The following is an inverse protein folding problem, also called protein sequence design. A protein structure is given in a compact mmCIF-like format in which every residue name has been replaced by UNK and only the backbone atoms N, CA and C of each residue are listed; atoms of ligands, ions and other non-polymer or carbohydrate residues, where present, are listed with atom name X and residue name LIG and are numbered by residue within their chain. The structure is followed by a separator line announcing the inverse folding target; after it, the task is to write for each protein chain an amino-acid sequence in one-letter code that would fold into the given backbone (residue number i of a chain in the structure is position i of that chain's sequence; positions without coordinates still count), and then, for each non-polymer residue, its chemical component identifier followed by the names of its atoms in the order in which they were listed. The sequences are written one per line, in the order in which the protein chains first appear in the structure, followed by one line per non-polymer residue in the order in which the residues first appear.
data_IF_247539026926
#
_entry.id   IF_247539026926
#
_cell.length_a   1.000
_cell.length_b   1.000
_cell.length_c   1.000
_cell.angle_alpha   90.00
_cell.angle_beta   90.00
_cell.angle_gamma   90.00
#
_symmetry.space_group_name_H-M   'P 1'
#
loop_
_entity.id
_entity.type
_entity.pdbx_description
1 polymer ?
#
# COMPACT_ATOMS: atom_id res chain seq x y z
N UNK A 1 52.30 44.83 0.07
CA UNK A 1 51.46 43.40 1.19
C UNK A 1 50.17 43.78 1.05
N UNK A 2 49.37 43.12 0.44
CA UNK A 2 47.51 43.37 0.69
C UNK A 2 47.53 42.33 1.38
N UNK A 3 46.46 41.94 2.48
CA UNK A 3 45.90 41.08 3.27
C UNK A 3 44.59 40.63 2.54
N UNK A 4 44.07 40.09 1.81
CA UNK A 4 42.91 39.80 1.92
C UNK A 4 42.08 38.76 2.65
N UNK A 5 41.46 39.54 3.46
CA UNK A 5 40.27 39.02 4.30
C UNK A 5 39.41 38.49 3.32
N UNK A 6 39.55 36.93 3.97
CA UNK A 6 38.54 36.07 3.66
C UNK A 6 37.24 35.26 4.20
N UNK A 7 36.32 36.70 3.64
CA UNK A 7 34.59 36.56 4.60
C UNK A 7 34.07 35.22 4.32
N UNK A 8 34.03 34.45 5.49
CA UNK A 8 33.63 32.93 5.12
C UNK A 8 31.77 33.31 5.57
N UNK A 9 30.97 33.25 4.31
CA UNK A 9 29.79 33.20 4.71
C UNK A 9 29.16 32.28 5.09
N UNK A 10 28.87 32.31 6.47
CA UNK A 10 27.90 30.62 7.17
C UNK A 10 26.14 30.65 6.50
N UNK A 11 26.08 30.37 5.26
CA UNK A 11 24.69 30.02 4.94
C UNK A 11 24.11 29.16 5.94
N UNK A 12 23.22 29.92 7.03
CA UNK A 12 22.46 28.92 7.93
C UNK A 12 21.01 28.78 6.96
N UNK A 13 21.32 27.47 6.20
CA UNK A 13 19.98 26.58 5.77
C UNK A 13 19.37 26.31 6.89
N UNK A 14 18.27 27.16 7.51
CA UNK A 14 16.72 26.55 7.95
C UNK A 14 15.77 26.32 7.21
N UNK A 15 15.61 24.76 7.53
CA UNK A 15 14.70 23.91 6.66
C UNK A 15 13.62 24.21 7.74
N UNK A 16 13.18 24.93 7.06
CA UNK A 16 11.64 24.91 7.45
C UNK A 16 10.65 24.15 7.45
N UNK A 17 10.78 23.25 8.08
CA UNK A 17 9.97 21.85 8.17
C UNK A 17 8.31 22.58 8.13
N UNK A 18 7.70 23.00 7.36
CA UNK A 18 6.86 22.98 6.62
C UNK A 18 5.69 21.94 7.15
N UNK A 19 5.18 22.28 8.86
CA UNK A 19 4.11 21.55 9.25
C UNK A 19 2.60 22.19 8.54
N UNK A 20 2.23 21.06 7.04
CA UNK A 20 1.36 21.24 6.80
C UNK A 20 -0.20 21.33 8.05
N UNK A 21 -0.33 22.37 7.78
CA UNK A 21 -1.67 23.33 8.39
C UNK A 21 -2.87 22.10 7.97
N UNK A 22 -3.33 21.49 9.34
CA UNK A 22 -4.75 20.42 8.64
C UNK A 22 -5.25 21.27 7.58
N UNK A 23 -6.03 20.45 6.93
CA UNK A 23 -6.49 21.23 5.24
C UNK A 23 -7.97 21.60 5.62
N UNK A 24 -8.42 21.11 7.12
CA UNK A 24 -9.10 21.43 7.51
C UNK A 24 -9.52 21.41 9.24
N UNK A 25 -10.42 22.63 9.67
CA UNK A 25 -11.15 22.38 11.09
C UNK A 25 -11.83 21.21 11.51
N UNK A 26 -11.32 20.10 11.90
CA UNK A 26 -12.98 19.24 11.75
C UNK A 26 -13.94 19.30 12.89
N UNK A 27 -14.78 19.94 12.86
CA UNK A 27 -15.78 20.06 13.82
C UNK A 27 -17.85 19.20 13.58
N UNK A 28 -17.99 19.11 14.94
CA UNK A 28 -19.47 18.44 14.76
C UNK A 28 -20.61 19.84 15.11
N UNK A 29 -21.50 19.51 15.14
CA UNK A 29 -22.52 19.95 15.68
C UNK A 29 -23.36 19.81 16.51
N UNK A 30 -23.37 20.56 17.75
CA UNK A 30 -23.81 19.94 19.06
C UNK A 30 -25.85 20.01 18.80
N UNK A 31 -26.35 19.67 19.59
CA UNK A 31 -28.02 19.52 20.11
C UNK A 31 -28.18 21.25 19.69
N UNK A 32 -28.00 22.34 19.54
CA UNK A 32 -27.84 23.43 19.43
C UNK A 32 -27.82 24.18 18.16
N UNK A 33 -27.17 23.18 16.98
CA UNK A 33 -26.53 23.97 16.23
C UNK A 33 -25.11 24.76 16.59
N UNK A 34 -24.78 24.76 17.23
CA UNK A 34 -23.35 24.97 18.16
C UNK A 34 -21.74 24.29 17.55
N UNK A 35 -21.07 24.61 16.93
CA UNK A 35 -20.25 24.10 16.17
C UNK A 35 -19.00 23.76 17.49
N UNK A 36 -18.97 22.44 17.65
CA UNK A 36 -17.65 21.66 18.45
C UNK A 36 -16.43 21.25 18.03
N UNK A 37 -15.25 21.42 18.42
CA UNK A 37 -14.54 20.80 17.83
C UNK A 37 -14.67 19.08 17.95
N UNK A 38 -14.29 18.60 16.71
CA UNK A 38 -14.25 17.34 16.72
C UNK A 38 -12.74 16.73 16.79
N UNK A 39 -12.45 15.11 16.77
CA UNK A 39 -11.03 14.72 16.48
C UNK A 39 -10.90 15.27 14.91
N UNK A 40 -9.83 15.13 15.10
CA UNK A 40 -8.42 15.34 13.57
C UNK A 40 -9.12 14.59 12.85
N UNK A 41 -9.53 14.62 11.47
CA UNK A 41 -9.94 13.97 10.58
C UNK A 41 -8.69 13.35 10.30
N UNK A 42 -8.44 11.92 9.07
CA UNK A 42 -7.29 11.22 8.60
C UNK A 42 -6.91 12.36 7.46
N UNK A 43 -5.84 13.05 7.82
CA UNK A 43 -5.24 13.45 6.38
C UNK A 43 -4.31 13.01 5.57
N UNK A 44 -3.91 13.17 4.21
CA UNK A 44 -3.33 11.85 3.22
C UNK A 44 -1.38 12.43 3.77
N UNK A 45 -1.17 11.33 3.95
CA UNK A 45 0.00 11.89 4.09
C UNK A 45 0.71 11.25 2.98
N UNK A 46 0.67 9.99 1.93
CA UNK A 46 1.58 9.50 0.94
C UNK A 46 0.39 9.32 0.36
N UNK A 47 0.78 9.55 -1.44
CA UNK A 47 -0.18 8.20 -1.96
C UNK A 47 1.33 8.18 -3.05
N UNK A 48 0.79 6.31 -3.19
CA UNK A 48 1.73 5.81 -3.69
C UNK A 48 0.82 5.27 -5.23
N UNK A 49 1.45 5.04 -5.93
CA UNK A 49 1.34 4.59 -7.40
C UNK A 49 1.59 3.35 -7.68
N UNK A 50 1.45 2.35 -8.97
CA UNK A 50 2.30 1.38 -9.16
C UNK A 50 3.54 1.21 -9.77
N UNK A 51 4.01 2.52 -9.80
CA UNK A 51 5.50 2.74 -9.92
C UNK A 51 6.08 2.38 -9.21
N UNK A 52 5.33 3.62 -7.53
CA UNK A 52 6.28 3.53 -6.77
C UNK A 52 6.19 2.12 -5.99
N UNK A 53 5.21 1.27 -5.95
CA UNK A 53 4.88 -0.11 -5.14
C UNK A 53 6.07 -1.07 -5.76
N UNK A 54 6.56 -0.65 -7.36
CA UNK A 54 7.27 -1.50 -7.81
C UNK A 54 6.97 -2.43 -8.92
N UNK A 55 5.90 -2.11 -9.47
CA UNK A 55 4.86 -3.39 -9.89
C UNK A 55 5.00 -3.16 -11.41
N UNK A 56 5.94 -2.82 -12.15
CA UNK A 56 6.97 -3.38 -13.04
C UNK A 56 7.55 -4.55 -13.10
N UNK A 57 7.96 -4.97 -12.07
CA UNK A 57 8.60 -5.81 -11.78
C UNK A 57 7.95 -7.50 -12.32
N UNK A 58 6.27 -7.49 -12.28
CA UNK A 58 5.65 -8.27 -12.00
C UNK A 58 6.00 -8.63 -13.86
N UNK A 59 6.26 -8.21 -14.74
CA UNK A 59 6.47 -8.11 -16.07
C UNK A 59 7.85 -8.46 -16.12
N UNK A 60 8.99 -7.88 -15.36
CA UNK A 60 10.05 -8.36 -15.91
C UNK A 60 10.53 -10.01 -15.49
N UNK A 61 11.11 -10.54 -16.83
CA UNK A 61 11.36 -11.73 -16.78
C UNK A 61 12.93 -12.07 -16.30
N UNK A 62 13.78 -11.47 -15.71
CA UNK A 62 14.63 -11.52 -15.16
C UNK A 62 14.43 -11.24 -13.39
N UNK A 63 13.75 -10.67 -13.30
CA UNK A 63 12.82 -10.42 -11.53
C UNK A 63 12.36 -11.56 -10.78
N UNK A 64 12.53 -11.99 -9.49
CA UNK A 64 11.87 -13.06 -9.08
C UNK A 64 10.25 -12.94 -8.89
N UNK A 65 9.47 -12.40 -8.96
CA UNK A 65 8.56 -11.98 -8.74
C UNK A 65 7.73 -11.62 -10.12
N UNK A 66 7.99 -11.93 -11.01
CA UNK A 66 7.69 -12.43 -12.37
C UNK A 66 6.51 -13.08 -12.61
N UNK A 67 5.34 -12.98 -13.18
CA UNK A 67 4.13 -13.45 -13.29
C UNK A 67 3.92 -13.80 -14.61
N UNK A 68 3.85 -12.75 -15.59
CA UNK A 68 3.93 -12.67 -16.94
C UNK A 68 4.33 -10.98 -17.63
N UNK A 69 4.47 -11.62 -19.05
CA UNK A 69 5.28 -10.59 -20.11
C UNK A 69 4.11 -9.13 -19.67
N UNK A 70 2.69 -9.33 -19.74
CA UNK A 70 1.66 -8.97 -19.97
C UNK A 70 0.77 -8.30 -18.54
N UNK A 71 2.28 -8.40 -17.11
CA UNK A 71 1.28 -8.12 -15.67
C UNK A 71 1.04 -6.94 -15.70
N UNK A 72 -0.19 -6.30 -15.26
CA UNK A 72 -0.69 -4.76 -15.20
C UNK A 72 0.73 -4.29 -14.11
N UNK A 73 1.05 -3.07 -14.33
CA UNK A 73 2.40 -2.39 -14.05
C UNK A 73 1.33 -1.38 -12.65
N UNK A 74 -0.19 -1.11 -12.79
CA UNK A 74 -0.83 -0.56 -12.00
C UNK A 74 -1.97 -1.07 -11.35
N UNK A 75 -2.57 -0.60 -10.18
CA UNK A 75 -3.73 -1.07 -9.02
C UNK A 75 -5.00 -1.03 -10.33
N UNK A 76 -5.93 -2.23 -10.46
CA UNK A 76 -7.47 -2.03 -10.65
C UNK A 76 -8.27 -1.96 -9.97
N UNK A 77 -9.06 -1.37 -9.51
CA UNK A 77 -10.49 -1.83 -9.26
C UNK A 77 -10.25 -1.96 -7.56
N UNK A 78 -8.74 -1.83 -6.48
CA UNK A 78 -8.68 -2.12 -5.60
C UNK A 78 -9.77 -2.17 -4.88
N UNK A 79 -10.41 -3.53 -4.15
CA UNK A 79 -11.05 -3.34 -3.37
C UNK A 79 -11.31 -3.82 -1.85
N UNK A 80 -9.96 -4.20 -1.53
CA UNK A 80 -9.62 -4.46 0.11
C UNK A 80 -8.33 -4.09 0.51
N UNK A 81 -7.47 -3.77 1.54
CA UNK A 81 -6.22 -3.69 2.26
C UNK A 81 -6.24 -3.96 3.58
N UNK A 82 -5.65 -5.05 3.63
CA UNK A 82 -5.15 -5.89 5.29
C UNK A 82 -3.94 -5.53 5.71
N UNK A 83 -3.37 -4.94 6.90
CA UNK A 83 -2.54 -4.90 7.56
C UNK A 83 -1.71 -6.15 8.68
N UNK A 84 -1.15 -7.00 8.44
CA UNK A 84 -0.71 -8.02 9.41
C UNK A 84 0.58 -7.79 10.09
N UNK A 85 -0.16 -7.30 11.06
CA UNK A 85 0.98 -6.72 12.27
C UNK A 85 1.99 -7.61 12.75
N UNK A 86 1.56 -9.06 12.28
CA UNK A 86 2.13 -10.19 13.14
C UNK A 86 3.68 -10.25 12.24
N UNK A 87 3.48 -9.83 11.10
CA UNK A 87 4.35 -9.85 10.09
C UNK A 87 5.06 -8.35 9.29
N UNK A 88 4.82 -7.21 9.78
CA UNK A 88 4.33 -6.40 9.21
C UNK A 88 4.36 -6.67 7.73
N UNK A 89 3.18 -5.94 7.16
CA UNK A 89 3.07 -6.50 6.07
C UNK A 89 1.90 -6.02 5.27
N UNK A 90 1.38 -5.28 4.31
CA UNK A 90 0.34 -5.30 3.78
C UNK A 90 -0.16 -5.84 2.38
N UNK A 91 -1.37 -6.30 2.40
CA UNK A 91 -2.31 -7.29 1.70
C UNK A 91 -3.02 -6.26 0.64
N UNK A 92 -3.13 -6.32 -0.51
CA UNK A 92 -4.11 -5.21 -1.20
C UNK A 92 -5.17 -6.66 -2.43
N UNK A 93 -6.33 -6.01 -1.90
CA UNK A 93 -7.17 -6.82 -3.26
C UNK A 93 -7.27 -6.21 -4.57
N UNK A 94 -6.27 -6.35 -5.38
CA UNK A 94 -6.14 -5.97 -6.56
C UNK A 94 -7.08 -6.23 -7.90
N UNK A 95 -8.23 -6.31 -7.57
CA UNK A 95 -9.56 -7.00 -8.06
C UNK A 95 -10.02 -6.62 -9.44
N UNK A 96 -9.68 -5.73 -10.37
CA UNK A 96 -9.61 -6.09 -11.45
C UNK A 96 -8.93 -6.43 -12.29
N UNK A 97 -7.71 -6.55 -11.67
CA UNK A 97 -6.18 -7.34 -12.06
C UNK A 97 -6.33 -8.96 -11.59
N UNK A 98 -7.50 -9.49 -11.38
CA UNK A 98 -7.70 -10.84 -10.79
C UNK A 98 -6.53 -11.26 -9.94
N UNK A 99 -6.15 -10.23 -9.27
CA UNK A 99 -4.74 -10.54 -7.77
C UNK A 99 -4.77 -10.00 -6.41
N UNK A 100 -3.91 -10.95 -5.93
CA UNK A 100 -3.39 -10.16 -4.62
C UNK A 100 -2.02 -9.75 -4.22
N UNK A 101 -1.59 -8.78 -3.82
CA UNK A 101 -0.30 -7.88 -3.51
C UNK A 101 -0.15 -8.09 -2.26
N UNK A 102 1.17 -8.49 -1.70
CA UNK A 102 1.69 -8.47 -0.62
C UNK A 102 2.89 -7.27 -0.62
N UNK A 103 2.88 -6.37 0.00
CA UNK A 103 3.43 -5.26 0.09
C UNK A 103 4.25 -5.23 1.04
N UNK A 104 5.69 -4.87 1.73
CA UNK A 104 6.44 -4.30 2.97
C UNK A 104 6.24 -3.01 3.53
N UNK A 105 6.68 -2.65 4.79
CA UNK A 105 6.37 -1.32 5.33
C UNK A 105 6.60 -0.29 4.84
N UNK A 106 7.41 -0.36 3.38
CA UNK A 106 7.57 0.67 2.14
C UNK A 106 6.63 0.78 1.02
N UNK A 107 5.59 -0.14 1.28
CA UNK A 107 4.38 -0.57 0.54
C UNK A 107 5.07 -0.55 -1.05
N UNK A 108 6.57 -1.63 -1.08
CA UNK A 108 6.82 -2.46 -2.31
C UNK A 108 6.45 -3.65 -2.41
N UNK A 109 6.22 -4.06 -3.53
CA UNK A 109 5.78 -5.41 -3.72
C UNK A 109 6.78 -6.51 -3.35
N UNK A 110 6.34 -7.54 -2.87
CA UNK A 110 6.64 -8.31 -2.08
C UNK A 110 6.67 -9.97 -2.86
N UNK A 111 5.00 -9.54 -3.43
CA UNK A 111 4.48 -11.33 -3.49
C UNK A 111 3.51 -10.56 -4.52
N UNK A 112 3.06 -11.67 -5.65
CA UNK A 112 1.53 -11.63 -6.01
C UNK A 112 1.57 -12.56 -6.32
N UNK A 113 0.15 -13.25 -6.02
CA UNK A 113 -1.03 -14.04 -5.95
C UNK A 113 -2.06 -14.04 -6.94
N UNK A 114 -2.10 -14.79 -7.99
CA UNK A 114 -3.06 -14.98 -9.42
C UNK A 114 -4.72 -15.92 -8.43
N UNK A 115 -3.82 -16.83 -7.76
CA UNK A 115 -4.65 -17.75 -7.53
C UNK A 115 -4.28 -18.95 -6.28
N UNK A 116 -5.07 -19.99 -6.36
CA UNK A 116 -4.61 -21.15 -5.13
C UNK A 116 -3.63 -22.28 -6.38
N UNK A 117 -2.70 -22.38 -5.52
CA UNK A 117 -1.67 -23.85 -5.71
C UNK A 117 -1.50 -24.62 -4.44
N UNK A 118 -1.93 -26.34 -5.25
CA UNK A 118 -2.14 -27.50 -4.31
C UNK A 118 -2.54 -27.68 -3.43
N UNK A 119 -3.74 -27.17 -3.25
CA UNK A 119 -4.56 -27.15 -2.20
C UNK A 119 -5.74 -28.54 -3.14
N UNK A 120 -5.66 -29.56 -2.39
CA UNK A 120 -6.90 -30.75 -2.80
C UNK A 120 -8.67 -30.30 -1.85
N UNK A 121 -8.42 -29.22 -1.01
CA UNK A 121 -9.69 -28.63 -0.06
C UNK A 121 -9.96 -27.59 -0.53
N UNK A 122 -9.82 -26.57 -1.63
CA UNK A 122 -10.54 -25.37 -2.12
C UNK A 122 -11.56 -25.91 -2.87
N UNK A 123 -12.40 -25.08 -3.06
CA UNK A 123 -13.41 -25.21 -4.08
C UNK A 123 -12.94 -24.61 -5.40
N UNK A 124 -12.69 -25.08 -5.92
CA UNK A 124 -12.47 -24.88 -7.28
C UNK A 124 -14.03 -24.07 -7.88
N UNK A 125 -14.18 -23.12 -8.29
CA UNK A 125 -15.43 -22.57 -8.69
C UNK A 125 -15.78 -23.60 -9.89
N UNK A 126 -17.67 -23.35 -10.28
CA UNK A 126 -18.04 -24.33 -10.90
C UNK A 126 -17.30 -24.35 -12.49
N UNK A 127 -16.63 -23.56 -12.74
CA UNK A 127 -15.95 -23.08 -13.75
C UNK A 127 -14.22 -23.94 -13.85
N UNK A 128 -13.74 -24.43 -12.51
CA UNK A 128 -12.88 -25.17 -12.87
C UNK A 128 -11.66 -24.64 -12.55
N UNK A 129 -11.03 -23.25 -12.31
CA UNK A 129 -10.59 -22.38 -12.22
C UNK A 129 -9.93 -22.52 -10.59
N UNK A 130 -8.77 -22.20 -10.43
CA UNK A 130 -7.55 -22.38 -9.46
C UNK A 130 -7.18 -20.37 -9.35
N UNK A 131 -7.81 -19.80 -10.22
CA UNK A 131 -7.13 -18.25 -10.47
C UNK A 131 -8.39 -17.52 -9.76
N UNK A 132 -8.00 -16.86 -9.11
CA UNK A 132 -8.73 -15.12 -8.73
C UNK A 132 -9.42 -14.84 -9.28
N UNK A 133 -10.70 -14.74 -9.63
CA UNK A 133 -11.37 -13.87 -10.08
C UNK A 133 -12.71 -13.12 -9.44
N UNK A 134 -11.96 -10.91 -9.36
CA UNK A 134 -12.67 -10.17 -8.74
C UNK A 134 -12.12 -10.27 -7.48
N UNK A 135 -11.72 -10.25 -6.82
CA UNK A 135 -11.48 -10.79 -5.04
C UNK A 135 -11.56 -9.54 -4.35
N UNK A 136 -12.81 -9.97 -3.73
CA UNK A 136 -13.34 -9.02 -2.60
C UNK A 136 -12.75 -8.09 -1.67
N UNK A 137 -12.08 -9.34 -0.81
CA UNK A 137 -11.79 -9.17 0.59
C UNK A 137 -10.89 -10.05 0.73
N UNK A 138 -9.59 -9.74 1.92
CA UNK A 138 -8.52 -10.17 2.56
C UNK A 138 -8.35 -10.19 3.89
N UNK A 139 -8.22 -11.64 4.15
CA UNK A 139 -7.80 -11.65 5.82
C UNK A 139 -6.77 -12.48 6.03
N UNK A 140 -5.51 -11.93 6.53
CA UNK A 140 -4.57 -13.08 6.89
C UNK A 140 -4.68 -13.16 8.39
N UNK A 141 -4.61 -14.92 9.03
CA UNK A 141 -4.82 -15.37 10.02
C UNK A 141 -3.38 -15.95 10.17
N UNK A 142 -2.59 -15.64 11.51
CA UNK A 142 -1.55 -16.61 11.81
C UNK A 142 -2.20 -17.54 12.36
N UNK A 143 -1.37 -18.93 12.13
CA UNK A 143 -1.05 -20.06 12.79
C UNK A 143 -0.40 -20.65 13.35
N UNK A 144 -0.79 -21.33 14.25
CA UNK A 144 0.87 -21.65 14.85
C UNK A 144 1.63 -22.80 14.11
N UNK A 145 1.10 -22.93 13.04
CA UNK A 145 1.69 -23.71 12.34
C UNK A 145 1.71 -23.69 11.02
N UNK A 146 0.99 -22.47 10.40
CA UNK A 146 1.18 -21.82 9.27
C UNK A 146 0.38 -20.65 9.11
N UNK A 147 0.64 -19.41 8.04
CA UNK A 147 0.48 -18.01 8.33
C UNK A 147 -0.78 -18.74 6.92
N UNK A 148 -2.22 -18.49 7.64
CA UNK A 148 -3.32 -18.59 6.32
C UNK A 148 -3.66 -17.19 5.71
N UNK A 149 -4.11 -17.41 4.44
CA UNK A 149 -4.50 -16.19 3.37
C UNK A 149 -5.85 -16.86 3.21
N UNK A 150 -7.30 -15.77 3.67
CA UNK A 150 -8.37 -16.08 3.05
C UNK A 150 -8.80 -14.77 2.39
N UNK A 151 -9.18 -15.35 1.24
CA UNK A 151 -9.53 -14.10 -0.14
C UNK A 151 -11.06 -14.18 -0.36
#
# INVERSE_FOLDING_TARGET
MISAALAAGLALTMTVTAFADEPYTAYNYDYWDDAIPSQSAYRVEKTVTGADMGLDRLSDPSDPLYISDDAPAKLSDAKDLFYDQDNDTFWVCDSGNNRILRLDTDLKVTGCYTGFTGSTEISVGEDGRSTFLNPNGIYVKKSIFDDKLYV
#
